data_IF_909670634134
#
_entry.id   IF_909670634134
#
_cell.length_a   1.000
_cell.length_b   1.000
_cell.length_c   1.000
_cell.angle_alpha   90.00
_cell.angle_beta   90.00
_cell.angle_gamma   90.00
#
_symmetry.space_group_name_H-M   'P 1'
#
loop_
_entity.id
_entity.type
_entity.pdbx_description
1 polymer ?
#
# COMPACT_ATOMS: atom_id res chain seq x y z
N UNK A 1 17.20 38.06 1.59
CA UNK A 1 17.93 37.07 0.99
C UNK A 1 16.71 36.28 0.43
N UNK A 2 16.34 36.17 -0.86
CA UNK A 2 15.19 35.41 -1.17
C UNK A 2 15.96 33.92 -1.06
N UNK A 3 14.75 32.77 0.08
CA UNK A 3 14.90 31.74 -0.51
C UNK A 3 14.58 31.01 -2.12
N UNK A 4 15.55 30.42 -2.22
CA UNK A 4 15.98 29.69 -3.26
C UNK A 4 14.64 28.71 -3.21
N UNK A 5 13.72 28.85 -3.83
CA UNK A 5 12.47 27.71 -4.08
C UNK A 5 13.15 26.47 -5.04
N UNK A 6 13.31 25.38 -3.87
CA UNK A 6 13.73 24.44 -4.59
C UNK A 6 12.64 23.88 -5.71
N UNK A 7 13.52 23.25 -6.54
CA UNK A 7 13.00 23.01 -7.62
C UNK A 7 11.80 22.04 -7.23
N UNK A 8 10.99 21.94 -7.95
CA UNK A 8 9.82 20.89 -7.76
C UNK A 8 10.34 19.57 -7.98
N UNK A 9 9.68 18.15 -7.01
CA UNK A 9 10.33 17.17 -6.80
C UNK A 9 10.07 16.52 -7.92
N UNK A 10 11.09 15.78 -8.96
CA UNK A 10 10.79 15.11 -9.96
C UNK A 10 10.35 13.74 -9.81
N UNK A 11 9.20 13.73 -9.91
CA UNK A 11 8.13 12.23 -9.72
C UNK A 11 8.25 11.09 -11.08
N UNK A 12 9.54 11.44 -12.17
CA UNK A 12 9.87 10.53 -12.94
C UNK A 12 10.86 10.08 -12.85
N UNK A 13 11.23 10.37 -12.06
CA UNK A 13 13.31 9.71 -11.51
C UNK A 13 13.29 9.08 -10.58
N UNK A 14 14.05 7.97 -10.20
CA UNK A 14 14.64 7.64 -8.99
C UNK A 14 15.40 8.47 -8.31
N UNK A 15 15.15 8.83 -7.02
CA UNK A 15 16.83 9.71 -5.92
C UNK A 15 17.45 9.36 -6.65
N UNK A 16 18.54 10.19 -6.65
CA UNK A 16 19.81 10.07 -7.43
C UNK A 16 20.64 9.08 -5.99
N UNK A 17 20.44 9.57 -4.92
CA UNK A 17 20.71 8.54 -3.47
C UNK A 17 20.23 7.52 -2.91
N UNK A 18 18.81 6.96 -3.67
CA UNK A 18 18.23 6.03 -3.60
C UNK A 18 19.05 5.25 -4.52
N UNK A 19 18.76 3.64 -3.69
CA UNK A 19 19.23 2.56 -4.33
C UNK A 19 18.50 1.43 -4.77
N UNK A 20 18.08 0.93 -5.69
CA UNK A 20 17.13 -0.06 -5.72
C UNK A 20 17.92 -1.35 -6.34
N UNK A 21 17.79 -2.10 -5.32
CA UNK A 21 17.65 -3.66 -5.08
C UNK A 21 16.98 -4.62 -5.00
N UNK A 22 17.03 -5.61 -4.86
CA UNK A 22 16.45 -7.30 -4.76
C UNK A 22 16.59 -7.76 -3.24
N UNK A 23 15.95 -8.28 -2.70
CA UNK A 23 15.90 -9.42 -1.56
C UNK A 23 15.03 -10.70 -2.23
N UNK A 24 15.41 -11.90 -1.02
CA UNK A 24 15.12 -13.28 -1.69
C UNK A 24 14.15 -13.79 -0.93
N UNK A 25 12.97 -13.97 -0.52
CA UNK A 25 12.30 -14.73 0.47
C UNK A 25 12.61 -16.36 0.55
N UNK A 26 11.88 -16.95 1.52
CA UNK A 26 12.28 -17.99 2.15
C UNK A 26 12.62 -19.34 0.99
N UNK A 27 11.77 -19.20 -0.11
CA UNK A 27 11.55 -19.95 -1.14
C UNK A 27 12.34 -19.58 -2.50
N UNK A 28 13.51 -18.51 -2.23
CA UNK A 28 14.02 -17.93 -3.36
C UNK A 28 13.53 -17.04 -4.42
N UNK A 29 12.55 -16.61 -4.05
CA UNK A 29 11.13 -15.77 -5.03
C UNK A 29 12.25 -14.10 -4.63
N UNK A 30 12.75 -13.12 -6.03
CA UNK A 30 13.10 -12.45 -6.03
C UNK A 30 12.05 -11.15 -6.17
N UNK A 31 12.21 -10.35 -4.86
CA UNK A 31 11.24 -9.07 -4.61
C UNK A 31 12.29 -7.93 -4.69
N UNK A 32 11.28 -6.93 -5.13
CA UNK A 32 12.11 -5.13 -5.87
C UNK A 32 12.07 -4.75 -4.29
N UNK A 33 13.06 -3.89 -4.36
CA UNK A 33 12.91 -3.14 -3.49
C UNK A 33 13.86 -1.81 -3.52
N UNK A 34 13.50 -0.55 -2.71
CA UNK A 34 14.81 0.74 -2.73
C UNK A 34 14.91 1.16 -1.08
N UNK A 35 15.98 1.53 -1.39
CA UNK A 35 16.63 2.03 0.22
C UNK A 35 17.12 3.33 -0.36
N UNK A 36 16.55 3.97 0.37
CA UNK A 36 16.32 5.85 0.67
C UNK A 36 17.21 6.17 1.77
N UNK A 37 18.55 6.15 2.17
CA UNK A 37 18.64 6.62 3.55
C UNK A 37 18.71 7.94 3.88
N UNK A 38 18.81 8.45 5.13
CA UNK A 38 18.15 10.11 5.24
C UNK A 38 19.61 10.23 5.38
N UNK A 39 19.94 11.90 5.06
CA UNK A 39 21.25 12.43 5.35
C UNK A 39 22.22 11.93 6.49
N UNK A 40 23.13 11.59 6.50
CA UNK A 40 24.09 11.31 7.58
C UNK A 40 23.69 12.37 8.86
N UNK A 41 23.63 12.13 9.72
CA UNK A 41 23.22 12.68 11.33
C UNK A 41 21.58 12.84 11.82
N UNK A 42 20.82 13.01 10.63
CA UNK A 42 19.64 13.23 10.51
C UNK A 42 18.40 12.26 10.77
N UNK A 43 18.89 10.79 10.56
CA UNK A 43 17.96 9.61 10.88
C UNK A 43 17.24 9.69 12.49
N UNK A 44 16.02 10.00 11.94
CA UNK A 44 15.06 9.90 13.58
C UNK A 44 14.28 8.71 13.00
N UNK A 45 14.90 7.66 12.25
CA UNK A 45 14.01 6.37 12.32
C UNK A 45 14.15 6.13 10.94
N UNK A 46 13.23 4.88 10.79
CA UNK A 46 13.31 4.10 9.28
C UNK A 46 11.50 3.72 8.91
N UNK A 47 11.13 4.25 7.93
CA UNK A 47 9.60 3.72 7.26
C UNK A 47 10.08 2.56 6.45
N UNK A 48 9.26 1.48 6.18
CA UNK A 48 8.90 1.18 5.29
C UNK A 48 7.90 1.00 4.76
N UNK A 49 7.56 1.51 3.48
CA UNK A 49 6.39 1.44 2.82
C UNK A 49 6.04 0.70 1.55
N UNK A 50 4.86 0.02 1.75
CA UNK A 50 4.41 -1.02 1.18
C UNK A 50 2.54 -0.63 -0.05
N UNK A 51 3.10 -0.85 -1.45
CA UNK A 51 1.99 -0.39 -1.80
C UNK A 51 0.70 -1.17 -2.55
N UNK A 52 -0.40 -0.83 -2.98
CA UNK A 52 -1.74 -1.95 -3.01
C UNK A 52 -1.40 -2.83 -4.50
N UNK A 53 -2.54 -3.33 -4.86
CA UNK A 53 -2.80 -4.27 -5.59
C UNK A 53 -2.66 -3.42 -7.31
N UNK A 54 -1.52 -4.08 -7.93
CA UNK A 54 -1.45 -3.97 -9.38
C UNK A 54 -0.57 -2.20 -9.07
N UNK A 55 -0.23 -1.89 -7.90
CA UNK A 55 0.55 -0.92 -7.51
C UNK A 55 2.08 -0.31 -7.98
N UNK A 56 2.80 0.11 -7.30
CA UNK A 56 4.27 0.16 -7.31
C UNK A 56 4.91 1.26 -6.82
N UNK A 57 6.04 1.12 -5.96
CA UNK A 57 6.54 2.53 -4.85
C UNK A 57 7.02 3.58 -5.66
N UNK A 58 7.46 4.15 -7.54
CA UNK A 58 7.54 4.95 -8.23
C UNK A 58 6.14 5.87 -8.06
N UNK A 59 5.26 5.17 -7.62
CA UNK A 59 3.61 6.27 -7.76
C UNK A 59 3.93 7.48 -6.35
N UNK A 60 4.80 6.89 -5.70
CA UNK A 60 4.76 7.21 -3.97
C UNK A 60 6.08 8.07 -3.72
N UNK A 61 6.83 8.02 -5.05
CA UNK A 61 8.04 8.98 -4.78
C UNK A 61 8.06 10.41 -4.23
N UNK A 62 7.12 11.13 -4.45
CA UNK A 62 6.80 12.38 -4.01
C UNK A 62 6.74 12.46 -2.15
N UNK A 63 5.84 11.30 -1.96
CA UNK A 63 5.12 11.11 -0.52
C UNK A 63 6.47 10.42 0.12
N UNK A 64 7.58 10.01 -0.56
CA UNK A 64 8.36 9.39 0.36
C UNK A 64 9.85 10.03 -0.01
N UNK A 65 9.61 10.90 -0.56
CA UNK A 65 10.69 12.49 -0.48
C UNK A 65 10.25 13.43 0.75
N UNK A 66 8.76 13.58 1.03
CA UNK A 66 8.35 14.44 1.94
C UNK A 66 9.04 13.73 3.14
N UNK A 67 8.62 12.54 3.52
CA UNK A 67 9.59 11.73 4.80
C UNK A 67 10.60 11.71 4.93
N UNK A 68 11.52 11.40 3.75
CA UNK A 68 13.07 11.55 3.97
C UNK A 68 13.61 13.28 4.04
N UNK A 69 12.62 14.24 3.28
CA UNK A 69 13.08 15.37 4.00
C UNK A 69 13.01 15.86 5.06
N UNK A 70 11.95 15.11 5.88
CA UNK A 70 11.85 15.10 7.46
C UNK A 70 12.45 14.47 8.17
N UNK A 71 14.15 13.94 7.60
CA UNK A 71 15.05 12.57 8.17
C UNK A 71 14.98 11.42 8.57
N UNK A 72 13.27 11.17 7.87
CA UNK A 72 13.55 9.01 8.04
C UNK A 72 14.23 8.57 6.98
N UNK A 73 14.72 7.65 7.04
CA UNK A 73 15.54 6.64 6.52
C UNK A 73 13.77 6.01 5.61
N UNK A 74 13.86 5.99 4.63
CA UNK A 74 12.60 5.44 3.33
C UNK A 74 13.24 4.12 2.96
N UNK A 75 12.35 3.24 3.16
CA UNK A 75 12.45 1.53 2.48
C UNK A 75 11.01 1.62 1.67
N UNK A 76 11.20 1.42 0.36
CA UNK A 76 9.78 0.51 -0.28
C UNK A 76 9.81 -0.68 -0.52
N UNK A 77 9.27 -1.61 -1.13
CA UNK A 77 9.45 -2.57 -1.80
C UNK A 77 7.78 -3.11 -2.25
N UNK A 78 8.34 -3.84 -3.44
CA UNK A 78 6.94 -4.50 -4.21
C UNK A 78 6.34 -5.46 -3.43
N UNK A 79 5.02 -6.17 -4.02
CA UNK A 79 4.83 -7.34 -2.85
C UNK A 79 5.07 -8.64 -4.06
N UNK A 80 5.37 -9.96 -3.61
CA UNK A 80 5.48 -10.89 -4.51
C UNK A 80 4.43 -10.78 -5.72
N UNK A 81 5.04 -11.48 -6.44
CA UNK A 81 4.23 -11.02 -8.28
C UNK A 81 3.70 -9.72 -8.71
N UNK A 82 3.70 -8.38 -8.00
CA UNK A 82 3.35 -7.01 -8.24
C UNK A 82 4.32 -6.61 -8.92
N UNK A 83 4.13 -4.94 -8.83
CA UNK A 83 5.52 -4.42 -9.71
C UNK A 83 6.28 -4.74 -10.35
N UNK A 84 7.51 -4.91 -9.98
CA UNK A 84 8.75 -6.09 -11.44
C UNK A 84 9.16 -7.17 -10.08
N UNK A 85 8.50 -7.38 -9.29
CA UNK A 85 8.52 -8.68 -8.33
C UNK A 85 8.11 -10.12 -9.22
N UNK A 86 8.13 -10.02 -10.63
CA UNK A 86 7.94 -11.05 -11.10
C UNK A 86 6.15 -11.62 -10.99
N UNK A 87 5.46 -12.28 -11.82
CA UNK A 87 4.44 -12.66 -11.48
C UNK A 87 3.88 -14.25 -11.23
N UNK A 88 2.24 -14.36 -10.71
CA UNK A 88 1.96 -15.61 -10.48
C UNK A 88 0.53 -15.89 -11.04
N UNK A 89 0.70 -15.22 -12.15
CA UNK A 89 -0.85 -15.86 -12.74
C UNK A 89 -0.34 -16.82 -13.96
N UNK A 90 -1.44 -16.80 -14.87
CA UNK A 90 -1.36 -17.36 -16.18
C UNK A 90 -0.22 -16.44 -17.26
N UNK A 91 0.08 -15.55 -16.91
CA UNK A 91 0.53 -14.69 -17.96
C UNK A 91 0.69 -13.62 -17.30
N UNK A 92 1.55 -12.59 -18.56
CA UNK A 92 2.27 -11.49 -17.48
C UNK A 92 1.64 -10.42 -17.10
N UNK A 93 0.33 -10.10 -16.82
CA UNK A 93 -0.12 -9.26 -16.48
C UNK A 93 -1.51 -9.34 -15.00
N UNK A 94 -1.99 -10.88 -15.39
CA UNK A 94 -2.87 -11.04 -14.94
C UNK A 94 -2.45 -11.68 -12.98
N UNK A 95 -3.21 -10.66 -12.00
CA UNK A 95 -2.62 -10.91 -10.18
C UNK A 95 -3.13 -11.85 -9.95
N UNK A 96 -2.28 -12.62 -9.23
CA UNK A 96 -2.66 -13.81 -8.44
C UNK A 96 -1.96 -14.03 -7.52
N UNK A 97 -2.45 -14.62 -6.61
CA UNK A 97 -1.83 -15.34 -5.15
C UNK A 97 -2.56 -16.33 -4.65
N UNK A 98 -1.70 -17.79 -4.27
CA UNK A 98 -3.28 -18.81 -3.32
C UNK A 98 -3.17 -18.52 -2.25
N UNK A 99 -2.61 -18.01 -1.58
CA UNK A 99 -2.87 -17.39 -0.11
C UNK A 99 -2.49 -16.27 0.25
N UNK A 100 -3.32 -15.43 0.98
CA UNK A 100 -2.64 -14.09 1.24
C UNK A 100 -1.51 -14.59 2.59
N UNK A 101 -1.62 -15.64 3.17
CA UNK A 101 -0.46 -15.65 4.23
C UNK A 101 0.94 -15.75 3.70
N UNK A 102 0.65 -16.03 2.22
CA UNK A 102 2.42 -15.94 1.60
C UNK A 102 3.23 -14.80 2.03
N UNK A 103 1.99 -13.56 1.31
CA UNK A 103 2.59 -12.19 1.46
C UNK A 103 2.71 -11.88 2.92
N UNK A 104 2.19 -12.36 3.73
CA UNK A 104 2.00 -11.66 5.17
C UNK A 104 3.45 -12.60 5.42
N UNK A 105 3.77 -13.52 5.68
CA UNK A 105 5.37 -14.40 5.63
C UNK A 105 6.47 -13.62 5.11
N UNK A 106 6.27 -13.16 3.47
CA UNK A 106 7.69 -12.74 2.92
C UNK A 106 7.30 -11.16 4.08
N UNK A 107 6.50 -10.63 4.22
CA UNK A 107 6.57 -9.13 4.86
C UNK A 107 7.48 -9.54 6.05
N UNK A 108 6.72 -10.58 7.08
CA UNK A 108 7.33 -10.82 8.03
C UNK A 108 8.98 -11.10 7.80
N UNK A 109 9.48 -11.99 6.93
CA UNK A 109 11.13 -12.31 7.01
C UNK A 109 11.95 -10.67 6.23
N UNK A 110 10.75 -10.32 5.77
CA UNK A 110 11.57 -8.75 4.96
C UNK A 110 11.75 -7.65 6.16
N UNK A 111 10.35 -7.44 6.77
CA UNK A 111 10.49 -6.82 8.56
C UNK A 111 11.81 -6.94 9.50
N UNK A 112 12.04 -8.74 9.38
CA UNK A 112 12.96 -9.01 10.61
C UNK A 112 14.76 -8.45 10.20
N UNK A 113 15.13 -8.74 8.77
CA UNK A 113 16.32 -8.26 7.88
C UNK A 113 16.25 -6.69 8.03
N UNK A 114 15.25 -6.50 7.49
CA UNK A 114 15.27 -4.44 7.29
C UNK A 114 14.90 -4.15 8.83
N UNK A 115 14.80 -4.65 9.69
CA UNK A 115 14.50 -4.01 11.15
C UNK A 115 15.82 -3.67 12.10
N UNK A 116 17.00 -4.71 11.51
CA UNK A 116 17.90 -5.17 12.28
C UNK A 116 19.03 -4.88 11.28
N UNK A 117 18.85 -3.71 10.30
CA UNK A 117 19.94 -3.30 9.16
C UNK A 117 19.45 -1.57 9.22
N UNK A 118 18.37 -1.36 9.50
CA UNK A 118 17.85 0.15 9.80
C UNK A 118 17.75 0.82 11.29
N UNK A 119 18.13 1.92 11.20
CA UNK A 119 18.16 2.45 12.51
C UNK A 119 16.56 2.50 13.31
N UNK A 120 16.24 2.38 14.23
CA UNK A 120 14.53 2.56 14.53
C UNK A 120 14.49 4.40 15.48
N UNK A 121 12.92 4.67 15.93
CA UNK A 121 12.00 3.84 15.61
C UNK A 121 11.17 3.11 14.12
N UNK A 122 10.76 2.10 14.06
CA UNK A 122 9.91 1.31 12.93
C UNK A 122 8.76 1.71 12.63
N UNK A 123 8.55 2.15 11.33
CA UNK A 123 6.97 2.66 10.86
C UNK A 123 6.74 1.64 9.67
N UNK A 124 5.46 1.08 9.48
CA UNK A 124 5.03 0.31 8.56
C UNK A 124 4.40 1.90 8.02
N UNK A 125 4.50 2.26 6.19
CA UNK A 125 3.19 2.53 5.74
C UNK A 125 2.85 1.83 4.58
N UNK A 126 1.43 1.92 4.42
CA UNK A 126 1.04 1.39 3.07
C UNK A 126 -0.50 1.28 2.54
N UNK A 127 -0.66 1.82 1.60
CA UNK A 127 -1.36 1.63 0.12
C UNK A 127 -2.46 0.37 0.37
N UNK A 128 -3.65 1.19 0.09
CA UNK A 128 -5.08 -0.32 -0.02
C UNK A 128 -4.58 -1.61 0.39
N UNK A 129 -4.45 -2.82 -0.67
CA UNK A 129 -3.94 -4.11 -0.05
C UNK A 129 -2.76 -4.15 0.53
N UNK A 130 -2.04 -3.36 0.28
CA UNK A 130 -0.43 -3.49 1.03
C UNK A 130 -1.41 -2.57 2.44
N UNK A 131 -1.88 -2.08 2.78
CA UNK A 131 -2.68 -1.67 3.98
C UNK A 131 -3.48 -2.33 5.01
N UNK A 132 -3.88 -3.64 4.37
CA UNK A 132 -5.02 -4.78 4.66
C UNK A 132 -3.48 -5.54 5.33
N UNK A 133 -2.52 -5.90 4.29
CA UNK A 133 -1.64 -6.86 4.76
C UNK A 133 -0.50 -6.26 5.75
N UNK A 134 -0.16 -5.44 5.74
CA UNK A 134 0.79 -4.83 6.91
C UNK A 134 -0.30 -4.55 8.03
N UNK A 135 -1.67 -4.28 8.61
CA UNK A 135 -2.62 -4.39 9.20
C UNK A 135 -2.55 -6.08 9.61
N UNK A 136 -2.71 -6.94 9.13
CA UNK A 136 -2.92 -8.40 9.39
C UNK A 136 -1.68 -8.92 9.70
N UNK A 137 -0.43 -8.74 9.38
CA UNK A 137 0.64 -8.93 9.25
C UNK A 137 0.98 -8.45 11.32
N UNK A 138 0.54 -7.41 11.75
CA UNK A 138 0.75 -6.74 12.62
C UNK A 138 -0.25 -7.76 13.51
N UNK A 139 -1.68 -7.88 13.16
CA UNK A 139 -2.34 -8.46 14.03
C UNK A 139 -1.69 -10.02 14.20
N UNK A 140 -1.06 -10.78 13.21
CA UNK A 140 -0.61 -11.77 13.41
C UNK A 140 0.52 -12.10 14.40
N UNK A 141 1.19 -10.81 14.67
CA UNK A 141 2.43 -10.69 14.96
C UNK A 141 3.59 -10.91 14.66
N UNK A 142 3.62 -11.03 13.27
CA UNK A 142 4.69 -11.14 12.12
C UNK A 142 6.07 -9.86 12.08
N UNK A 143 5.20 -8.94 12.38
CA UNK A 143 5.99 -7.74 12.43
C UNK A 143 5.00 -6.73 13.92
N UNK A 144 6.51 -6.25 13.95
CA UNK A 144 6.23 -5.42 15.36
C UNK A 144 6.94 -3.59 15.37
N UNK A 145 5.62 -3.11 14.70
CA UNK A 145 6.38 -1.64 14.10
C UNK A 145 5.92 -0.67 15.40
N UNK A 146 6.74 0.58 15.61
CA UNK A 146 6.29 1.46 16.31
C UNK A 146 5.00 2.04 15.97
N UNK A 147 4.31 2.20 14.55
CA UNK A 147 3.58 2.47 14.11
C UNK A 147 3.06 2.12 13.06
N UNK A 148 1.60 2.33 12.85
CA UNK A 148 1.08 1.91 11.28
C UNK A 148 0.42 3.34 10.89
N UNK A 149 0.79 3.16 9.28
CA UNK A 149 0.28 4.47 8.72
C UNK A 149 -0.35 3.68 7.54
N UNK A 150 -1.60 4.06 7.32
CA UNK A 150 -2.52 2.91 6.19
C UNK A 150 -3.43 3.85 5.33
N UNK A 151 -3.22 4.23 4.16
CA UNK A 151 -3.90 5.00 2.84
C UNK A 151 -5.10 3.86 2.28
N UNK A 152 -6.51 4.37 2.58
CA UNK A 152 -7.51 3.79 2.08
C UNK A 152 -7.08 2.03 2.06
N UNK A 153 -7.24 1.85 3.61
CA UNK A 153 -6.62 0.21 3.49
C UNK A 153 -8.16 -0.81 2.88
N UNK A 154 -7.54 -1.74 1.92
CA UNK A 154 -8.53 -2.71 1.31
C UNK A 154 -9.06 -3.32 2.88
N UNK A 155 -10.02 -2.94 3.40
CA UNK A 155 -10.85 -4.09 4.80
C UNK A 155 -11.70 -4.25 4.54
N UNK A 156 -12.84 -4.03 3.14
CA UNK A 156 -13.80 -4.88 2.32
C UNK A 156 -13.89 -3.84 0.55
N UNK A 157 -14.57 -4.45 -0.10
CA UNK A 157 -14.25 -3.74 -1.51
C UNK A 157 -16.20 -2.59 -1.41
N UNK A 158 -15.54 -1.48 -2.03
CA UNK A 158 -16.73 -1.18 -2.59
C UNK A 158 -18.10 -1.36 -3.31
N UNK A 159 -19.32 -0.70 -3.01
CA UNK A 159 -20.12 -0.95 -4.41
C UNK A 159 -20.59 -2.89 -4.55
N UNK A 160 -20.24 -3.42 -3.58
CA UNK A 160 -21.13 -4.71 -3.95
C UNK A 160 -22.58 -4.66 -3.91
N UNK A 161 -23.59 -4.88 -4.27
CA UNK A 161 -25.12 -4.79 -4.08
C UNK A 161 -25.40 -6.01 -3.50
N UNK A 162 -24.49 -7.33 -2.90
CA UNK A 162 -24.66 -7.92 -2.36
C UNK A 162 -23.81 -8.54 -1.71
N UNK A 163 -24.47 -8.60 -0.25
CA UNK A 163 -23.53 -9.06 1.01
C UNK A 163 -22.04 -9.80 0.24
N UNK A 164 -21.29 -9.55 1.04
CA UNK A 164 -19.61 -9.85 1.05
C UNK A 164 -19.83 -11.52 1.14
N UNK A 165 -20.61 -11.84 2.33
CA UNK A 165 -20.49 -13.67 2.09
C UNK A 165 -21.24 -13.83 0.89
N UNK A 166 -21.86 -13.53 0.17
CA UNK A 166 -22.91 -13.96 -0.89
C UNK A 166 -21.29 -13.98 -2.17
N UNK A 167 -20.84 -13.24 -2.40
CA UNK A 167 -19.97 -12.42 -3.18
C UNK A 167 -18.57 -13.45 -2.42
N UNK A 168 -18.45 -13.75 -1.62
CA UNK A 168 -16.83 -14.87 -1.43
C UNK A 168 -18.11 -16.09 -1.82
N UNK A 169 -19.36 -16.32 -1.23
CA UNK A 169 -18.99 -17.94 -2.12
C UNK A 169 -19.64 -17.89 -3.45
N UNK A 170 -19.70 -17.04 -3.95
CA UNK A 170 -19.54 -16.63 -5.60
C UNK A 170 -18.26 -16.92 -5.80
N UNK A 171 -17.10 -16.13 -5.62
CA UNK A 171 -15.64 -16.19 -6.14
C UNK A 171 -15.21 -17.59 -5.59
N UNK A 172 -15.59 -18.58 -4.12
CA UNK A 172 -14.91 -19.81 -4.20
C UNK A 172 -15.89 -20.68 -5.26
N UNK A 173 -17.19 -20.54 -5.78
CA UNK A 173 -17.61 -21.56 -6.80
C UNK A 173 -16.72 -21.16 -8.42
N UNK A 174 -16.81 -19.85 -8.87
CA UNK A 174 -15.58 -19.61 -9.46
C UNK A 174 -14.18 -20.17 -9.71
N UNK A 175 -13.87 -19.72 -8.45
CA UNK A 175 -12.48 -20.40 -7.94
C UNK A 175 -12.20 -21.77 -8.49
N UNK A 176 -13.16 -22.51 -8.23
CA UNK A 176 -13.36 -23.64 -8.41
C UNK A 176 -13.67 -24.55 -9.44
N UNK A 177 -14.85 -23.60 -10.32
CA UNK A 177 -14.89 -23.96 -11.89
C UNK A 177 -13.73 -23.67 -12.80
N UNK A 178 -12.60 -24.48 -12.71
CA UNK A 178 -11.46 -24.16 -13.88
C UNK A 178 -10.14 -23.50 -13.12
N UNK A 179 -9.28 -23.07 -13.84
CA UNK A 179 -8.19 -22.76 -13.48
C UNK A 179 -7.80 -21.74 -12.59
N UNK A 180 -7.94 -21.34 -11.24
CA UNK A 180 -7.89 -20.23 -10.01
C UNK A 180 -7.54 -18.82 -10.70
N UNK A 181 -6.35 -19.11 -11.64
CA UNK A 181 -5.21 -18.50 -11.63
C UNK A 181 -6.11 -17.59 -13.39
N UNK A 182 -6.92 -18.12 -13.64
CA UNK A 182 -7.95 -17.29 -14.66
C UNK A 182 -8.16 -15.79 -13.85
N UNK A 183 -8.07 -14.47 -15.31
CA UNK A 183 -8.86 -13.25 -14.70
C UNK A 183 -10.01 -13.79 -14.50
N UNK A 184 -10.71 -12.45 -13.37
CA UNK A 184 -11.98 -12.24 -12.56
C UNK A 184 -12.37 -11.87 -13.34
N UNK A 185 -12.02 -10.58 -13.92
CA UNK A 185 -12.93 -9.45 -15.19
C UNK A 185 -12.00 -9.47 -15.83
N UNK A 186 -12.36 -8.41 -17.27
CA UNK A 186 -11.92 -7.87 -18.67
C UNK A 186 -10.62 -6.70 -17.89
N UNK A 187 -9.65 -6.70 -18.52
CA UNK A 187 -8.72 -6.11 -18.76
C UNK A 187 -8.83 -4.94 -19.43
N UNK A 188 -9.50 -3.83 -18.31
CA UNK A 188 -9.99 -2.37 -19.02
C UNK A 188 -8.57 -1.58 -19.15
N UNK A 189 -7.58 -2.09 -18.89
CA UNK A 189 -6.23 -0.83 -18.26
C UNK A 189 -5.41 -1.19 -19.58
N UNK A 190 -5.35 -1.65 -20.77
CA UNK A 190 -4.47 -2.57 -21.14
C UNK A 190 -3.43 -1.55 -21.98
N UNK A 191 -2.13 -1.83 -21.98
CA UNK A 191 -1.25 -0.72 -22.49
C UNK A 191 -1.92 0.03 -23.84
N UNK A 192 -2.08 1.46 -24.08
CA UNK A 192 -2.16 2.17 -24.98
C UNK A 192 -4.02 2.28 -24.69
N UNK A 193 -5.03 1.83 -23.64
CA UNK A 193 -5.88 2.30 -23.65
C UNK A 193 -6.34 3.00 -22.33
N UNK A 194 -6.09 4.44 -22.48
CA UNK A 194 -6.60 5.20 -20.79
C UNK A 194 -8.25 5.02 -20.83
N UNK A 195 -8.72 4.33 -19.50
CA UNK A 195 -9.89 4.69 -19.19
C UNK A 195 -9.78 6.16 -18.36
N UNK A 196 -10.38 7.19 -18.89
CA UNK A 196 -10.64 8.30 -18.07
C UNK A 196 -11.71 7.83 -16.96
N UNK A 197 -12.13 6.82 -16.74
CA UNK A 197 -12.75 6.10 -15.86
C UNK A 197 -11.82 5.35 -14.32
N UNK A 198 -10.43 5.21 -14.87
CA UNK A 198 -9.78 4.87 -13.66
C UNK A 198 -9.14 6.12 -13.50
N UNK A 199 -8.66 7.47 -13.77
CA UNK A 199 -8.41 7.96 -12.83
C UNK A 199 -9.67 8.59 -12.05
N UNK A 200 -10.44 8.96 -12.48
CA UNK A 200 -11.94 9.18 -11.43
C UNK A 200 -12.20 8.03 -10.19
N UNK A 201 -11.38 7.02 -10.63
CA UNK A 201 -11.26 5.97 -9.44
C UNK A 201 -10.19 6.18 -7.93
N UNK A 202 -8.88 7.24 -8.23
CA UNK A 202 -7.70 6.69 -7.87
C UNK A 202 -7.70 8.24 -7.52
N UNK A 203 -7.49 9.47 -8.46
CA UNK A 203 -7.55 11.22 -7.81
C UNK A 203 -8.12 12.10 -8.76
N UNK A 204 -7.65 13.44 -7.87
CA UNK A 204 -8.18 14.56 -8.49
C UNK A 204 -7.08 14.79 -9.49
N UNK A 205 -5.95 14.61 -9.40
CA UNK A 205 -4.77 15.18 -9.57
C UNK A 205 -3.75 14.52 -10.87
N UNK A 206 -4.75 14.92 -12.30
CA UNK A 206 -4.45 14.79 -13.72
C UNK A 206 -2.90 14.12 -13.77
N UNK A 207 -2.16 15.45 -13.40
CA UNK A 207 -0.31 15.43 -13.44
C UNK A 207 0.09 14.45 -12.45
N UNK A 208 -0.43 13.75 -11.02
CA UNK A 208 -0.08 12.41 -10.84
C UNK A 208 -0.67 11.30 -11.40
N UNK A 209 -1.49 11.43 -11.84
CA UNK A 209 -2.34 10.07 -12.72
C UNK A 209 -1.32 10.00 -14.25
N UNK A 210 -1.32 11.12 -14.57
CA UNK A 210 -0.21 11.01 -15.79
C UNK A 210 1.23 10.53 -15.70
N UNK A 211 1.97 10.99 -14.58
CA UNK A 211 3.17 10.07 -14.15
C UNK A 211 2.88 8.81 -13.75
N UNK A 212 1.98 8.20 -13.30
CA UNK A 212 1.99 6.85 -13.10
C UNK A 212 1.20 6.10 -14.47
N UNK A 213 0.93 6.73 -15.90
CA UNK A 213 0.84 6.55 -16.73
C UNK A 213 2.61 6.60 -17.65
N UNK A 214 3.38 7.29 -17.03
CA UNK A 214 4.80 7.78 -17.87
C UNK A 214 5.64 6.10 -17.58
N UNK A 215 5.44 6.16 -15.91
CA UNK A 215 5.75 4.95 -15.30
C UNK A 215 6.29 3.39 -16.01
N UNK A 216 4.80 3.53 -16.32
CA UNK A 216 4.13 2.09 -17.06
C UNK A 216 4.41 1.99 -18.34
N UNK A 217 4.79 3.53 -18.71
CA UNK A 217 5.36 2.97 -20.55
C UNK A 217 7.17 2.87 -20.04
N UNK A 218 7.11 3.47 -19.43
CA UNK A 218 8.82 3.19 -19.68
C UNK A 218 9.39 2.05 -18.84
N UNK A 219 8.52 1.39 -17.80
CA UNK A 219 8.40 0.37 -17.29
C UNK A 219 7.95 -0.77 -17.48
N UNK A 220 7.08 -1.35 -18.60
CA UNK A 220 6.40 -2.37 -19.02
C UNK A 220 6.14 -3.43 -17.76
N UNK A 221 7.25 -3.67 -17.08
CA UNK A 221 7.25 -4.84 -15.94
C UNK A 221 6.59 -4.65 -15.09
N UNK A 222 6.03 -2.98 -14.54
CA UNK A 222 5.11 -2.34 -13.49
C UNK A 222 3.62 -2.68 -14.11
N UNK A 223 3.27 -2.78 -15.30
CA UNK A 223 1.93 -3.14 -15.45
C UNK A 223 1.18 -4.76 -15.35
N UNK A 224 0.47 -4.29 -14.39
CA UNK A 224 -0.41 -4.96 -13.83
C UNK A 224 -2.03 -4.66 -14.63
N UNK A 225 -2.73 -6.61 -14.56
CA UNK A 225 -4.27 -6.34 -14.98
C UNK A 225 -4.81 -6.63 -14.07
N UNK A 226 -6.37 -7.72 -14.08
CA UNK A 226 -6.87 -7.89 -13.52
C UNK A 226 -6.66 -8.81 -12.52
N UNK A 227 -6.98 -9.01 -11.58
CA UNK A 227 -7.45 -10.29 -10.63
C UNK A 227 -7.09 -11.33 -10.62
N UNK A 228 -6.89 -12.39 -10.58
CA UNK A 228 -7.24 -13.83 -10.86
C UNK A 228 -8.68 -14.22 -10.17
N UNK A 229 -9.34 -15.36 -10.09
CA UNK A 229 -10.38 -15.74 -9.29
C UNK A 229 -9.97 -16.22 -8.21
N UNK A 230 -8.55 -16.71 -8.23
CA UNK A 230 -7.77 -17.05 -6.65
C UNK A 230 -7.86 -15.84 -5.72
N UNK A 231 -6.86 -14.84 -6.47
CA UNK A 231 -6.81 -13.75 -5.80
C UNK A 231 -8.28 -12.95 -5.37
N UNK A 232 -9.56 -12.82 -5.82
CA UNK A 232 -10.61 -12.59 -5.38
C UNK A 232 -11.15 -13.03 -3.96
N UNK A 233 -11.57 -14.83 -3.95
CA UNK A 233 -11.51 -15.37 -3.31
C UNK A 233 -10.69 -15.48 -1.94
N UNK A 234 -9.30 -15.14 -1.90
CA UNK A 234 -8.35 -15.15 -1.14
C UNK A 234 -8.58 -13.69 -0.31
N UNK A 235 -8.58 -12.78 -1.24
CA UNK A 235 -9.21 -11.45 -0.67
C UNK A 235 -10.57 -11.04 0.22
N UNK A 236 -11.30 -11.67 -0.02
CA UNK A 236 -12.56 -12.04 0.71
C UNK A 236 -12.23 -12.73 1.82
N UNK A 237 -11.71 -13.65 1.80
CA UNK A 237 -11.31 -15.00 2.81
C UNK A 237 -10.59 -13.92 3.93
N UNK A 238 -9.50 -13.31 3.23
CA UNK A 238 -8.58 -12.40 4.20
C UNK A 238 -9.35 -11.25 5.26
N UNK A 239 -9.97 -10.84 4.50
CA UNK A 239 -10.77 -9.19 4.53
C UNK A 239 -11.97 -9.72 5.75
N UNK A 240 -12.53 -10.99 5.48
CA UNK A 240 -13.56 -11.28 6.57
C UNK A 240 -12.71 -11.87 8.19
N UNK A 241 -11.55 -12.43 7.92
CA UNK A 241 -10.41 -12.61 9.06
C UNK A 241 -10.17 -11.52 9.79
N UNK A 242 -9.62 -10.93 9.04
CA UNK A 242 -8.74 -9.54 9.55
C UNK A 242 -10.06 -8.98 10.29
N UNK A 243 -11.67 -8.33 9.91
CA UNK A 243 -12.71 -8.26 10.31
C UNK A 243 -13.14 -8.77 11.21
N UNK A 244 -12.38 -9.46 12.71
CA UNK A 244 -13.03 -10.33 13.07
C UNK A 244 -12.53 -8.90 14.21
N UNK A 245 -13.36 -8.62 15.76
CA UNK A 245 -13.34 -7.91 16.94
C UNK A 245 -11.46 -8.41 17.16
N UNK A 246 -11.94 -9.44 17.56
CA UNK A 246 -10.57 -10.28 18.49
C UNK A 246 -9.21 -10.40 17.54
N UNK A 247 -9.23 -10.30 16.13
CA UNK A 247 -7.93 -10.09 15.03
C UNK A 247 -7.61 -8.42 15.51
N UNK A 248 -8.21 -7.83 15.05
CA UNK A 248 -8.52 -6.64 15.37
C UNK A 248 -7.37 -6.20 16.96
N UNK A 249 -7.56 -6.42 17.76
CA UNK A 249 -7.72 -6.34 19.04
C UNK A 249 -6.35 -6.39 19.69
N UNK A 250 -5.35 -7.53 18.42
CA UNK A 250 -4.31 -7.91 19.03
C UNK A 250 -2.87 -6.95 18.43
N UNK A 251 -3.81 -5.50 17.64
CA UNK A 251 -2.83 -4.52 16.94
C UNK A 251 -2.77 -3.64 17.90
N UNK A 252 -1.88 -3.46 19.12
CA UNK A 252 -1.54 -2.44 20.18
C UNK A 252 -0.99 -1.75 19.90
N UNK A 253 -0.26 -1.05 18.57
CA UNK A 253 0.55 -0.09 17.90
C UNK A 253 -0.57 1.07 18.04
N UNK A 254 -0.14 2.31 17.65
CA UNK A 254 -0.99 3.10 16.74
C UNK A 254 -0.59 2.79 15.91
N UNK A 255 -2.07 3.33 15.09
CA UNK A 255 -2.24 3.16 13.81
C UNK A 255 -2.97 4.37 13.21
N UNK A 256 -2.52 5.02 12.54
CA UNK A 256 -3.14 6.15 11.68
C UNK A 256 -3.86 5.54 10.34
N UNK A 257 -5.15 5.82 9.98
CA UNK A 257 -5.83 5.63 9.02
C UNK A 257 -6.13 7.40 8.47
N UNK A 258 -6.09 6.90 7.11
CA UNK A 258 -6.49 8.38 6.04
C UNK A 258 -7.23 7.29 5.01
N UNK A 259 -8.16 8.25 5.04
CA UNK A 259 -9.20 7.59 3.99
C UNK A 259 -10.82 8.55 3.14
N UNK A 260 -11.27 8.02 2.52
CA UNK A 260 -12.46 8.90 1.87
C UNK A 260 -13.95 7.92 2.19
N UNK A 261 -14.64 8.09 2.09
CA UNK A 261 -16.46 7.74 2.12
C UNK A 261 -16.94 7.68 0.52
N UNK A 262 -15.78 8.39 -0.11
CA UNK A 262 -16.07 8.57 -1.89
C UNK A 262 -15.17 7.70 -1.91
N UNK A 263 -14.59 6.53 -1.71
CA UNK A 263 -13.79 5.77 -2.66
C UNK A 263 -15.25 4.84 -2.94
N UNK A 264 -14.38 4.25 -4.32
CA UNK A 264 -15.38 3.09 -5.38
C UNK A 264 -14.37 1.75 -5.05
N UNK A 265 -13.42 1.71 -4.72
CA UNK A 265 -12.59 0.76 -4.78
C UNK A 265 -12.82 -0.20 -3.43
N UNK A 266 -12.39 0.63 -2.29
CA UNK A 266 -12.45 -0.04 -0.99
C UNK A 266 -13.47 0.68 -0.09
N UNK A 267 -14.26 -0.25 0.81
CA UNK A 267 -15.49 0.46 1.29
C UNK A 267 -15.31 0.86 2.52
N UNK A 268 -15.99 2.19 2.44
CA UNK A 268 -15.80 3.00 3.54
C UNK A 268 -16.06 2.38 5.35
N UNK A 269 -17.62 1.74 4.88
CA UNK A 269 -18.12 1.15 5.72
C UNK A 269 -17.36 -0.08 6.94
N UNK A 270 -16.49 -0.74 6.01
CA UNK A 270 -15.57 -2.16 6.58
C UNK A 270 -14.36 -0.64 7.39
N UNK A 271 -13.83 0.20 6.65
CA UNK A 271 -12.49 0.81 7.22
C UNK A 271 -12.80 1.52 8.53
N UNK A 272 -14.18 2.39 8.32
CA UNK A 272 -14.99 3.08 9.64
C UNK A 272 -14.72 1.92 10.95
N UNK A 273 -15.68 0.66 10.70
CA UNK A 273 -15.61 -0.06 11.50
C UNK A 273 -14.33 -0.42 12.20
N UNK A 274 -13.38 -1.02 11.23
CA UNK A 274 -12.25 -1.65 11.74
C UNK A 274 -11.47 -0.14 12.69
N UNK A 275 -11.60 0.98 12.44
CA UNK A 275 -11.16 1.67 13.83
C UNK A 275 -11.84 2.50 14.52
N UNK A 276 -12.69 1.76 14.81
CA UNK A 276 -13.60 1.70 16.15
C UNK A 276 -13.08 0.34 16.87
N UNK A 277 -12.59 -0.64 16.29
CA UNK A 277 -12.11 -1.95 16.98
C UNK A 277 -10.71 -2.26 17.02
N UNK A 278 -10.11 -1.43 16.26
CA UNK A 278 -8.02 -0.95 16.49
C UNK A 278 -8.52 -0.05 18.02
N UNK A 279 -7.27 -0.75 18.85
CA UNK A 279 -6.85 -0.41 20.17
C UNK A 279 -6.48 1.15 20.37
N UNK A 280 -5.41 1.54 19.70
CA UNK A 280 -5.27 2.68 19.32
C UNK A 280 -5.08 3.03 17.96
N UNK A 281 -6.08 3.96 17.37
CA UNK A 281 -6.49 4.12 15.81
C UNK A 281 -7.21 5.87 15.46
N UNK A 282 -6.31 6.41 14.95
CA UNK A 282 -6.39 7.66 14.65
C UNK A 282 -7.32 7.63 13.07
N UNK A 283 -8.38 8.13 13.13
CA UNK A 283 -8.75 8.42 11.29
C UNK A 283 -9.32 9.38 10.91
N UNK A 284 -8.67 9.58 10.41
CA UNK A 284 -8.18 10.88 9.07
C UNK A 284 -9.03 10.60 8.05
N UNK A 285 -10.99 11.17 7.61
CA UNK A 285 -12.23 10.98 7.07
C UNK A 285 -11.93 11.95 6.35
N UNK A 286 -11.74 11.84 5.16
CA UNK A 286 -11.76 12.52 3.98
C UNK A 286 -13.50 12.28 3.43
N UNK A 287 -14.29 13.58 2.63
CA UNK A 287 -15.14 13.46 1.71
C UNK A 287 -14.84 13.35 -0.09
N UNK A 288 -15.92 13.56 -0.43
CA UNK A 288 -15.87 14.11 -2.10
C UNK A 288 -14.94 14.37 -2.49
N UNK A 289 -13.95 15.34 -1.69
CA UNK A 289 -12.83 15.95 -2.25
C UNK A 289 -11.43 14.96 -2.37
N UNK A 290 -11.59 13.89 -2.06
CA UNK A 290 -10.54 12.91 -1.84
C UNK A 290 -11.12 11.13 -3.02
N UNK A 291 -10.53 10.94 -3.77
CA UNK A 291 -10.48 9.23 -4.12
C UNK A 291 -9.86 8.27 -3.39
N UNK A 292 -9.45 7.19 -4.01
CA UNK A 292 -8.71 5.86 -3.62
C UNK A 292 -7.39 6.65 -3.05
N UNK A 293 -6.44 7.32 -4.11
CA UNK A 293 -5.04 7.57 -3.32
C UNK A 293 -4.16 8.63 -2.76
N UNK A 294 -5.12 8.97 -1.73
CA UNK A 294 -5.34 10.01 -0.77
C UNK A 294 -4.04 10.68 -0.75
N UNK A 295 -2.95 10.07 -0.31
CA UNK A 295 -1.54 10.29 -0.57
C UNK A 295 -1.15 11.00 -1.93
N UNK A 296 -2.07 10.78 -3.08
CA UNK A 296 -1.33 11.02 -4.56
C UNK A 296 -2.83 12.07 -4.85
N UNK A 297 -3.04 12.96 -3.68
CA UNK A 297 -4.66 13.74 -4.29
C UNK A 297 -3.89 15.28 -4.90
N UNK A 298 -4.93 16.26 -4.97
CA UNK A 298 -4.33 17.58 -5.18
C UNK A 298 -3.46 17.87 -4.16
N UNK A 299 -2.86 18.92 -3.63
CA UNK A 299 -2.13 19.47 -2.56
C UNK A 299 -3.07 19.66 -1.52
N UNK A 300 -4.24 20.52 -1.65
CA UNK A 300 -5.10 20.46 -0.23
C UNK A 300 -5.38 19.08 0.54
N UNK A 301 -5.44 18.67 -0.03
CA UNK A 301 -5.88 16.98 0.51
C UNK A 301 -4.78 16.14 0.68
N UNK A 302 -4.14 16.25 -0.38
CA UNK A 302 -2.54 15.25 0.25
C UNK A 302 -1.89 16.35 1.49
N UNK A 303 -1.96 17.44 1.32
CA UNK A 303 -0.82 17.98 2.69
C UNK A 303 -1.61 17.73 3.94
N UNK A 304 -3.20 17.81 3.89
CA UNK A 304 -3.59 17.33 5.04
C UNK A 304 -3.45 15.86 5.50
N UNK A 305 -3.58 14.87 4.43
CA UNK A 305 -2.97 13.75 5.21
C UNK A 305 -1.71 13.84 5.56
N UNK A 306 -0.33 14.13 4.89
CA UNK A 306 0.74 13.89 5.39
C UNK A 306 0.62 14.24 6.33
N UNK A 307 0.52 16.04 6.42
CA UNK A 307 0.15 16.32 7.98
C UNK A 307 -0.10 15.76 9.23
N UNK A 308 -1.23 14.57 8.87
CA UNK A 308 -1.66 13.84 9.82
C UNK A 308 -0.79 12.71 10.23
N UNK A 309 -0.53 12.21 9.03
CA UNK A 309 1.26 11.15 9.15
C UNK A 309 2.56 12.02 9.94
N UNK A 310 2.71 13.16 9.41
CA UNK A 310 4.03 13.65 10.35
C UNK A 310 3.47 13.95 11.90
N UNK A 311 2.42 14.44 12.52
CA UNK A 311 2.35 14.55 13.93
C UNK A 311 2.02 12.74 14.37
N UNK A 312 1.50 12.06 13.52
CA UNK A 312 2.14 10.71 13.94
C UNK A 312 3.48 10.28 14.05
N UNK A 313 3.92 10.38 13.32
CA UNK A 313 5.99 10.24 13.37
C UNK A 313 6.60 11.28 14.10
N UNK A 314 6.37 12.96 14.47
CA UNK A 314 6.73 13.01 15.16
C UNK A 314 6.48 12.58 16.67
N UNK A 315 5.52 12.03 17.33
CA UNK A 315 5.24 11.22 18.57
C UNK A 315 5.77 10.34 18.54
N UNK A 316 6.05 8.92 17.35
CA UNK A 316 6.87 8.10 17.51
C UNK A 316 8.08 8.24 17.47
N UNK A 317 9.04 9.44 17.00
CA UNK A 317 10.21 9.93 17.38
C UNK A 317 10.55 10.30 18.54
N UNK A 318 9.49 10.56 19.32
CA UNK A 318 9.57 11.36 20.57
C UNK A 318 9.89 10.37 21.81
N UNK A 319 9.01 9.26 21.23
CA UNK A 319 8.61 8.27 22.52
C UNK A 319 10.27 7.32 22.30
N UNK A 320 10.85 7.04 20.88
CA UNK A 320 11.84 6.61 20.82
C UNK A 320 13.27 6.65 21.03
N UNK A 321 13.54 8.04 21.30
CA UNK A 321 14.92 8.73 21.83
C UNK A 321 15.23 8.32 23.11
N UNK A 322 16.33 8.24 23.38
CA UNK A 322 17.23 7.00 24.77
C UNK A 322 16.82 7.99 26.02
#
# INVERSE_FOLDING_TARGET
MASAIDPPFDRRAIPADAVESRWQAADGWSIRRIDWPAPAGSAKGSILFLPGRGDFYEKYLETLAHWHRLGWNISASDWRGQGDSGRLGLDAVTGHIDDFGTWTADLGQLWASWKAATPGPHVLAAHSMGGHLVLRAAAERQVDPAALILSAPMLGFSASLLPETVMHQAAKLMKALGDPRRPAWKWSEAPGEVPETRAKLLTHDAQRYSDELWWRDHRRELVMGPGSWGWVERAYASMRYLGRPEVLAQVTVPVLIVATDSDRLVGWKAIARAATRLPDCELVHFGSEAHHEVLREVDPVRDRALAACDALLARVAASGAP
#
